data_IF_958532967774
#
_entry.id   IF_958532967774
#
_cell.length_a   1.000
_cell.length_b   1.000
_cell.length_c   1.000
_cell.angle_alpha   90.00
_cell.angle_beta   90.00
_cell.angle_gamma   90.00
#
_symmetry.space_group_name_H-M   'P 1'
#
loop_
_entity.id
_entity.type
_entity.pdbx_description
1 polymer ?
#
# COMPACT_ATOMS: atom_id res chain seq x y z
N UNK A 1 -7.22 24.27 35.46
CA UNK A 1 -6.28 24.53 34.07
C UNK A 1 -6.05 23.24 33.41
N UNK A 2 -5.10 22.08 34.21
CA UNK A 2 -4.54 21.15 33.59
C UNK A 2 -5.63 20.19 33.02
N UNK A 3 -6.45 19.92 34.01
CA UNK A 3 -8.15 19.17 33.34
C UNK A 3 -8.66 19.47 31.99
N UNK A 4 -8.68 20.55 31.72
CA UNK A 4 -8.91 20.72 30.76
C UNK A 4 -7.81 20.90 29.26
N UNK A 5 -6.67 21.45 30.01
CA UNK A 5 -5.95 20.56 28.73
C UNK A 5 -5.47 19.14 28.42
N UNK A 6 -5.90 18.14 29.41
CA UNK A 6 -5.91 17.03 29.02
C UNK A 6 -7.04 16.54 28.12
N UNK A 7 -8.23 17.09 28.47
CA UNK A 7 -9.31 17.06 27.83
C UNK A 7 -8.96 17.33 26.47
N UNK A 8 -8.41 18.16 26.06
CA UNK A 8 -8.21 19.37 24.73
C UNK A 8 -7.23 18.20 23.75
N UNK A 9 -6.29 17.29 24.35
CA UNK A 9 -5.62 16.57 23.80
C UNK A 9 -6.01 15.30 23.53
N UNK A 10 -6.42 14.57 24.47
CA UNK A 10 -7.66 13.47 24.12
C UNK A 10 -7.87 13.65 22.87
N UNK A 11 -9.04 15.03 22.76
CA UNK A 11 -10.33 15.25 21.66
C UNK A 11 -8.42 15.29 20.67
N UNK A 12 -8.04 15.62 20.39
CA UNK A 12 -7.18 16.05 19.05
C UNK A 12 -6.59 14.75 18.90
N UNK A 13 -5.89 14.23 19.65
CA UNK A 13 -5.37 12.60 19.29
C UNK A 13 -6.36 11.82 18.55
N UNK A 14 -7.94 11.69 19.42
CA UNK A 14 -8.82 10.78 18.22
C UNK A 14 -9.24 11.46 17.33
N UNK A 15 -9.01 12.65 16.84
CA UNK A 15 -9.21 13.16 15.56
C UNK A 15 -8.29 12.79 14.33
N UNK A 16 -7.06 12.17 15.00
CA UNK A 16 -5.50 11.72 14.02
C UNK A 16 -5.70 10.58 13.50
N UNK A 17 -6.93 9.49 13.73
CA UNK A 17 -7.64 8.74 13.01
C UNK A 17 -8.39 8.83 12.07
N UNK A 18 -7.64 8.94 10.63
CA UNK A 18 -8.25 9.17 9.87
C UNK A 18 -8.64 8.09 8.85
N UNK A 19 -10.11 7.78 8.12
CA UNK A 19 -10.41 6.65 7.66
C UNK A 19 -9.50 6.23 6.62
N UNK A 20 -9.36 4.66 6.92
CA UNK A 20 -8.00 4.34 5.58
C UNK A 20 -9.22 4.17 4.42
N UNK A 21 -8.97 4.65 3.48
CA UNK A 21 -8.65 4.15 1.77
C UNK A 21 -8.55 3.14 1.22
N UNK A 22 -8.80 2.04 1.06
CA UNK A 22 -8.37 1.35 0.16
C UNK A 22 -9.02 0.48 -1.04
N UNK A 23 -8.06 0.65 -1.39
CA UNK A 23 -8.89 0.16 -3.52
C UNK A 23 -8.09 -0.72 -3.75
N UNK A 24 -8.30 -2.09 -4.30
CA UNK A 24 -7.70 -3.06 -4.78
C UNK A 24 -8.31 -3.98 -5.96
N UNK A 25 -7.38 -4.18 -6.91
CA UNK A 25 -7.46 -4.78 -8.64
C UNK A 25 -6.90 -6.10 -8.44
N UNK A 26 -7.59 -7.20 -8.98
CA UNK A 26 -7.02 -8.76 -9.11
C UNK A 26 -7.56 -8.69 -10.80
N UNK A 27 -6.11 -8.77 -11.57
CA UNK A 27 -6.14 -8.73 -12.94
C UNK A 27 -5.90 -9.91 -13.73
N UNK A 28 -5.40 -10.67 -13.65
CA UNK A 28 -5.06 -11.87 -14.11
C UNK A 28 -4.60 -13.05 -13.83
N UNK A 29 -4.69 -13.39 -11.94
CA UNK A 29 -4.23 -14.41 -10.98
C UNK A 29 -4.57 -15.81 -10.97
N UNK A 30 -3.68 -16.55 -11.80
CA UNK A 30 -3.60 -17.90 -11.93
C UNK A 30 -3.52 -18.71 -11.07
N UNK A 31 -4.25 -18.81 -10.05
CA UNK A 31 -4.24 -19.89 -8.53
C UNK A 31 -3.99 -21.42 -8.67
N UNK A 32 -3.80 -21.25 -9.73
CA UNK A 32 -3.93 -23.33 -9.71
C UNK A 32 -2.77 -23.30 -11.32
N UNK A 33 -2.20 -22.41 -11.62
CA UNK A 33 -0.54 -22.77 -12.29
C UNK A 33 0.83 -22.58 -11.31
N UNK A 34 0.84 -23.91 -10.95
CA UNK A 34 1.79 -23.38 -10.49
C UNK A 34 3.84 -23.94 -10.83
N UNK A 35 3.02 -23.71 -12.62
CA UNK A 35 4.59 -22.97 -12.84
C UNK A 35 4.99 -21.73 -13.21
N UNK A 36 3.93 -20.86 -12.50
CA UNK A 36 4.40 -19.37 -12.03
C UNK A 36 5.18 -19.03 -11.02
N UNK A 37 5.97 -18.34 -10.27
CA UNK A 37 6.16 -17.31 -9.60
C UNK A 37 5.43 -16.31 -9.36
N UNK A 38 4.94 -16.09 -8.00
CA UNK A 38 4.01 -14.45 -7.65
C UNK A 38 5.28 -13.96 -6.34
N UNK A 39 5.70 -12.72 -7.18
CA UNK A 39 6.11 -12.00 -5.92
C UNK A 39 5.70 -10.63 -5.84
N UNK A 40 5.66 -10.27 -4.11
CA UNK A 40 5.01 -8.63 -3.67
C UNK A 40 5.91 -7.58 -3.34
N UNK A 41 5.38 -6.57 -3.54
CA UNK A 41 6.23 -5.47 -3.08
C UNK A 41 5.18 -4.61 -2.47
N UNK A 42 5.68 -3.64 -1.39
CA UNK A 42 4.76 -2.47 -1.09
C UNK A 42 6.14 -1.73 -1.42
N UNK A 43 5.30 -0.24 -1.45
CA UNK A 43 6.20 0.76 -1.90
C UNK A 43 5.31 2.14 -1.66
N UNK A 44 5.88 3.23 -1.48
CA UNK A 44 5.04 4.53 -0.92
C UNK A 44 5.17 5.36 -2.63
N UNK A 45 4.03 6.15 -2.59
CA UNK A 45 3.92 6.72 -3.57
C UNK A 45 4.91 7.81 -3.47
N UNK A 46 5.54 8.25 -4.34
CA UNK A 46 6.46 9.59 -3.96
C UNK A 46 8.16 9.39 -3.26
N UNK A 47 8.21 8.35 -2.75
CA UNK A 47 9.22 7.56 -2.51
C UNK A 47 10.48 7.53 -3.68
N UNK A 48 11.97 8.17 -3.39
CA UNK A 48 12.67 8.00 -4.73
C UNK A 48 13.05 7.11 -5.19
N UNK A 49 13.01 5.54 -4.53
CA UNK A 49 13.34 4.76 -4.55
C UNK A 49 12.50 3.69 -4.86
N UNK A 50 11.38 4.02 -5.08
CA UNK A 50 10.13 3.06 -5.78
C UNK A 50 10.43 2.42 -7.22
N UNK A 51 10.69 3.65 -8.42
CA UNK A 51 11.50 3.21 -9.57
C UNK A 51 12.17 2.17 -9.57
N UNK A 52 13.31 1.94 -8.63
CA UNK A 52 14.41 1.39 -8.60
C UNK A 52 13.76 -0.04 -7.94
N UNK A 53 13.01 -0.51 -7.00
CA UNK A 53 12.47 -1.50 -6.48
C UNK A 53 11.57 -2.03 -7.52
N UNK A 54 11.00 -1.13 -8.06
CA UNK A 54 9.82 -1.99 -8.99
C UNK A 54 10.77 -2.68 -10.61
N UNK A 55 11.88 -1.86 -10.61
CA UNK A 55 12.37 -2.49 -11.99
C UNK A 55 12.93 -4.11 -11.52
N UNK A 56 12.87 -4.67 -10.11
CA UNK A 56 13.44 -5.68 -9.86
C UNK A 56 11.94 -6.58 -10.61
N UNK A 57 11.14 -5.88 -11.26
CA UNK A 57 9.79 -7.12 -11.74
C UNK A 57 9.84 -6.66 -13.36
N UNK A 58 10.94 -5.93 -13.96
CA UNK A 58 10.83 -5.78 -15.66
C UNK A 58 10.61 -6.98 -16.40
N UNK A 59 9.61 -6.94 -17.12
CA UNK A 59 9.36 -7.78 -17.58
C UNK A 59 8.25 -9.28 -17.17
N UNK A 60 7.93 -8.63 -15.80
CA UNK A 60 7.00 -9.68 -14.72
C UNK A 60 5.46 -9.59 -15.62
N UNK A 61 4.44 -10.08 -15.22
CA UNK A 61 3.02 -9.44 -14.95
C UNK A 61 2.49 -9.38 -14.28
N UNK A 62 1.99 -8.10 -14.21
CA UNK A 62 1.12 -7.50 -12.64
C UNK A 62 -0.45 -8.16 -12.74
N UNK A 63 -0.11 -8.67 -11.08
CA UNK A 63 -1.49 -9.45 -11.13
C UNK A 63 -2.52 -9.17 -10.12
N UNK A 64 -1.66 -8.41 -9.18
CA UNK A 64 -2.53 -7.64 -8.26
C UNK A 64 -2.11 -6.14 -7.74
N UNK A 65 -3.07 -5.62 -7.84
CA UNK A 65 -2.09 -4.01 -6.85
C UNK A 65 -3.18 -3.76 -6.00
N UNK A 66 -3.20 -3.13 -4.79
CA UNK A 66 -3.65 -2.20 -4.15
C UNK A 66 -3.41 -1.09 -3.31
N UNK A 67 -4.15 0.05 -3.15
CA UNK A 67 -3.26 1.38 -2.60
C UNK A 67 -4.40 1.59 -1.64
N UNK A 68 -3.63 1.95 -0.50
CA UNK A 68 -3.61 2.13 0.85
C UNK A 68 -3.33 3.55 1.27
N UNK A 69 -4.49 4.50 1.28
CA UNK A 69 -4.14 6.20 2.12
C UNK A 69 -5.03 6.04 2.86
N UNK A 70 -4.56 7.23 3.58
CA UNK A 70 -5.89 7.94 4.87
C UNK A 70 -5.44 9.62 4.63
N UNK A 71 -6.32 10.18 4.94
CA UNK A 71 -6.65 11.98 4.56
C UNK A 71 -5.08 12.74 5.18
N UNK A 72 -4.93 12.13 6.26
CA UNK A 72 -3.81 12.26 7.01
C UNK A 72 -2.20 12.26 6.40
N UNK A 73 -1.98 10.99 5.45
CA UNK A 73 -1.22 10.77 4.80
C UNK A 73 -0.61 12.12 3.67
N UNK A 74 0.12 12.28 3.09
CA UNK A 74 0.59 12.86 2.19
C UNK A 74 0.80 12.12 0.99
N UNK A 75 1.52 10.80 1.55
CA UNK A 75 1.83 9.56 0.13
C UNK A 75 0.23 8.43 0.26
N UNK A 76 0.91 7.72 -0.26
CA UNK A 76 -0.23 6.25 -0.82
C UNK A 76 0.73 5.28 -0.28
N UNK A 77 0.69 4.33 0.67
CA UNK A 77 0.99 2.97 0.28
C UNK A 77 0.66 2.38 -1.03
N UNK A 78 1.84 1.37 -2.16
CA UNK A 78 0.95 1.01 -2.41
C UNK A 78 1.39 -0.64 -2.69
N UNK A 79 0.61 -1.94 -2.70
CA UNK A 79 1.09 -2.96 -2.36
C UNK A 79 0.58 -3.92 -4.19
N UNK A 80 2.11 -4.39 -4.64
CA UNK A 80 1.72 -4.71 -6.33
C UNK A 80 2.50 -6.21 -5.95
N UNK A 81 1.91 -6.99 -6.77
CA UNK A 81 2.15 -8.56 -6.95
C UNK A 81 2.32 -8.93 -8.35
N UNK A 82 3.11 -9.59 -8.91
CA UNK A 82 3.52 -9.72 -9.87
C UNK A 82 3.73 -11.40 -10.13
N UNK A 83 3.67 -12.05 -11.58
CA UNK A 83 4.23 -13.07 -11.83
C UNK A 83 4.95 -13.29 -12.90
N UNK A 84 5.38 -14.47 -13.17
CA UNK A 84 6.63 -14.44 -14.15
C UNK A 84 6.61 -16.30 -14.21
N UNK A 85 6.19 -16.90 -15.34
CA UNK A 85 6.71 -18.26 -15.72
C UNK A 85 8.15 -18.77 -16.15
N UNK A 86 8.27 -19.99 -14.70
CA UNK A 86 9.39 -20.38 -14.10
C UNK A 86 10.16 -20.78 -15.30
#
# INVERSE_FOLDING_TARGET
>A
MIKALFAAVTLVTLTACSGANVTSQIRDFDATNSAKMLRCVTVETGDSDTNEELAAYDGWSLVYASEYTTDNKSTTELTMCFEKAL
#
